data_IF_248696449567
#
_entry.id   IF_248696449567
#
_cell.length_a   1.000
_cell.length_b   1.000
_cell.length_c   1.000
_cell.angle_alpha   90.00
_cell.angle_beta   90.00
_cell.angle_gamma   90.00
#
_symmetry.space_group_name_H-M   'P 1'
#
loop_
_entity.id
_entity.type
_entity.pdbx_description
1 polymer ?
#
# COMPACT_ATOMS: atom_id res chain seq x y z
N UNK A 1 -9.04 -10.31 -13.37
CA UNK A 1 -9.20 -8.62 -13.70
C UNK A 1 -8.16 -7.97 -13.31
N UNK A 2 -7.52 -6.75 -13.86
CA UNK A 2 -6.61 -5.60 -13.99
C UNK A 2 -6.70 -4.40 -14.06
N UNK A 3 -6.84 -3.41 -13.03
CA UNK A 3 -6.86 -2.23 -13.75
C UNK A 3 -5.70 -1.28 -12.11
N UNK A 4 -5.04 -0.18 -12.97
CA UNK A 4 -4.23 0.70 -12.25
C UNK A 4 -4.87 1.87 -11.80
N UNK A 5 -4.88 2.18 -10.64
CA UNK A 5 -5.50 3.63 -9.52
C UNK A 5 -5.17 3.67 -8.29
N UNK A 6 -4.70 4.54 -7.85
CA UNK A 6 -4.26 5.20 -6.80
C UNK A 6 -2.19 5.23 -6.75
N UNK A 7 -1.97 4.79 -8.31
CA UNK A 7 -0.55 4.65 -8.69
C UNK A 7 -0.43 2.57 -7.91
N UNK A 8 -1.52 1.92 -7.89
CA UNK A 8 -1.22 0.70 -7.11
C UNK A 8 -2.43 -0.12 -8.39
N UNK A 9 -1.46 -1.26 -8.58
CA UNK A 9 -2.42 -2.71 -9.71
C UNK A 9 -3.38 -3.48 -8.74
N UNK A 10 -4.31 -3.41 -9.06
CA UNK A 10 -5.30 -4.34 -8.22
C UNK A 10 -5.87 -5.38 -9.48
N UNK A 11 -5.98 -6.21 -8.53
CA UNK A 11 -6.23 -7.75 -9.26
C UNK A 11 -7.37 -8.58 -8.64
N UNK A 12 -8.32 -8.73 -9.56
CA UNK A 12 -9.52 -9.51 -8.83
C UNK A 12 -10.46 -9.07 -8.27
N UNK A 13 -10.88 -9.31 -7.11
CA UNK A 13 -11.77 -8.84 -6.42
C UNK A 13 -11.22 -7.76 -5.60
N UNK A 14 -9.78 -7.19 -5.69
CA UNK A 14 -9.83 -6.36 -5.38
C UNK A 14 -10.10 -4.58 -6.16
N UNK A 15 -10.08 -5.13 -6.99
CA UNK A 15 -10.72 -4.13 -8.15
C UNK A 15 -12.08 -3.31 -7.87
N UNK A 16 -13.22 -4.54 -7.27
CA UNK A 16 -14.27 -4.02 -6.97
C UNK A 16 -14.47 -3.11 -5.41
N UNK A 17 -13.41 -3.80 -4.46
CA UNK A 17 -13.12 -3.17 -3.30
C UNK A 17 -12.14 -2.10 -3.11
N UNK A 18 -11.32 -1.50 -4.11
CA UNK A 18 -10.38 -0.22 -4.58
C UNK A 18 -10.53 0.34 -3.36
N UNK A 19 -11.39 1.44 -3.19
CA UNK A 19 -12.37 2.24 -2.15
C UNK A 19 -12.12 1.97 -0.74
N UNK A 20 -12.57 0.63 -0.39
CA UNK A 20 -12.72 0.10 0.99
C UNK A 20 -11.03 0.09 1.18
N UNK A 21 -10.17 -0.70 0.48
CA UNK A 21 -8.87 -1.01 0.60
C UNK A 21 -7.85 0.52 0.50
N UNK A 22 -8.02 1.73 0.01
CA UNK A 22 -7.70 3.04 -0.09
C UNK A 22 -7.81 3.73 1.35
N UNK A 23 -9.13 3.79 1.64
CA UNK A 23 -9.85 4.58 2.81
C UNK A 23 -8.84 3.45 4.38
N UNK A 24 -8.84 2.47 3.90
CA UNK A 24 -7.86 1.53 5.24
C UNK A 24 -6.68 1.67 5.16
N UNK A 25 -5.91 1.77 3.71
CA UNK A 25 -4.06 2.15 3.91
C UNK A 25 -3.83 3.68 4.10
N UNK A 26 -4.87 4.60 3.75
CA UNK A 26 -4.63 5.64 3.94
C UNK A 26 -4.41 5.93 5.54
N UNK A 27 -5.05 5.31 6.80
CA UNK A 27 -4.49 5.14 7.88
C UNK A 27 -3.36 4.38 8.61
N UNK A 28 -2.34 3.78 7.67
CA UNK A 28 -0.79 3.09 7.95
C UNK A 28 -0.02 4.41 7.40
N UNK A 29 0.33 5.32 8.63
CA UNK A 29 1.50 6.39 8.48
C UNK A 29 3.20 6.07 8.42
N UNK A 30 3.72 6.07 7.41
CA UNK A 30 5.18 5.86 7.45
C UNK A 30 5.39 6.85 8.78
N UNK A 31 6.11 6.10 9.79
CA UNK A 31 6.13 7.34 11.16
C UNK A 31 7.83 8.27 11.05
N UNK A 32 8.68 8.11 9.73
CA UNK A 32 9.52 8.82 9.24
C UNK A 32 9.21 10.01 8.59
N UNK A 33 8.37 9.87 7.90
CA UNK A 33 7.65 11.10 7.02
C UNK A 33 7.08 11.26 7.60
N UNK A 34 5.59 10.77 8.04
CA UNK A 34 4.44 11.13 8.57
C UNK A 34 3.08 11.49 7.63
N UNK A 35 3.61 10.51 6.11
CA UNK A 35 2.27 10.37 5.36
C UNK A 35 2.27 9.28 5.29
N UNK A 36 0.99 8.86 4.70
CA UNK A 36 0.38 7.35 4.62
C UNK A 36 1.25 6.39 3.14
N UNK A 37 1.24 5.42 3.20
CA UNK A 37 1.97 4.89 2.24
C UNK A 37 1.44 4.59 0.94
N UNK A 38 0.05 5.62 1.11
CA UNK A 38 -0.69 5.12 -0.49
C UNK A 38 -0.32 6.71 -1.40
N UNK A 39 0.13 7.72 -0.79
CA UNK A 39 0.74 8.83 -0.87
C UNK A 39 1.62 9.09 -1.22
N UNK A 40 2.45 7.86 -0.68
CA UNK A 40 4.02 7.97 -0.82
C UNK A 40 4.56 6.84 -1.98
N UNK A 41 3.29 6.06 -2.37
CA UNK A 41 3.32 5.39 -3.58
C UNK A 41 4.27 4.13 -2.85
N UNK A 42 4.32 3.59 -1.68
CA UNK A 42 4.96 2.40 -1.22
C UNK A 42 4.16 1.01 -2.05
N UNK A 43 3.10 1.12 -2.01
CA UNK A 43 1.74 0.37 -2.62
C UNK A 43 1.78 -0.27 -3.98
N UNK A 44 2.46 -1.46 -4.44
CA UNK A 44 2.75 -1.74 -5.82
C UNK A 44 1.74 -2.70 -6.18
N UNK A 45 1.10 -3.49 -5.57
CA UNK A 45 -0.19 -4.30 -6.13
C UNK A 45 -0.64 -4.91 -5.19
N UNK A 46 -2.22 -4.90 -5.22
CA UNK A 46 -3.32 -5.51 -4.34
C UNK A 46 -3.91 -6.35 -4.93
N UNK A 47 -4.04 -7.72 -4.88
CA UNK A 47 -5.05 -8.90 -5.18
C UNK A 47 -5.89 -9.47 -4.28
N UNK A 48 -7.30 -9.75 -4.16
CA UNK A 48 -8.05 -10.47 -3.26
C UNK A 48 -8.76 -11.52 -4.23
N UNK A 49 -8.28 -12.94 -3.81
CA UNK A 49 -8.64 -14.24 -4.81
C UNK A 49 -10.14 -14.47 -3.98
N UNK A 50 -10.96 -15.39 -4.73
CA UNK A 50 -12.42 -15.80 -4.15
C UNK A 50 -11.98 -16.68 -2.80
N UNK A 51 -11.30 -17.01 -2.24
CA UNK A 51 -10.83 -17.24 -1.37
C UNK A 51 -10.62 -16.74 0.01
N UNK A 52 -10.50 -15.42 -0.23
CA UNK A 52 -10.60 -14.30 1.20
C UNK A 52 -8.66 -14.36 0.80
N UNK A 53 -7.89 -14.96 0.28
CA UNK A 53 -6.67 -14.65 0.18
C UNK A 53 -6.23 -13.06 -0.21
N UNK A 54 -5.75 -11.99 0.57
CA UNK A 54 -5.57 -11.30 -0.01
C UNK A 54 -3.64 -10.58 -0.13
N UNK A 55 -3.39 -10.10 -1.23
CA UNK A 55 -1.87 -10.54 -1.51
C UNK A 55 -1.54 -9.32 -1.54
N UNK A 56 -0.86 -8.74 -1.18
CA UNK A 56 0.06 -7.15 -1.08
C UNK A 56 1.19 -7.29 -1.68
N UNK A 57 1.92 -6.38 -2.70
CA UNK A 57 3.16 -6.38 -2.91
C UNK A 57 3.69 -4.56 -2.97
N UNK A 58 4.46 -4.93 -2.07
CA UNK A 58 4.84 -3.26 -1.55
C UNK A 58 6.65 -3.06 -1.85
N UNK A 59 7.01 -2.17 -1.48
CA UNK A 59 8.22 -1.39 -1.62
C UNK A 59 8.55 -0.48 -0.25
N UNK A 60 10.12 -0.31 0.12
CA UNK A 60 10.21 1.03 0.83
C UNK A 60 11.21 1.28 0.50
N UNK A 61 11.45 3.21 0.76
CA UNK A 61 12.46 3.88 0.88
C UNK A 61 13.77 3.42 0.81
N UNK A 62 14.16 2.46 1.65
CA UNK A 62 15.17 1.89 1.66
C UNK A 62 15.50 0.57 1.96
N UNK A 63 16.43 -0.29 1.52
CA UNK A 63 16.45 -1.74 1.93
C UNK A 63 17.14 -2.12 3.59
N UNK A 64 16.76 -2.92 4.43
CA UNK A 64 17.01 -3.15 5.66
C UNK A 64 16.26 -1.94 6.60
N UNK A 65 14.84 -1.67 6.26
CA UNK A 65 14.64 -0.79 7.24
C UNK A 65 13.85 -1.29 8.44
N UNK A 66 14.30 -1.00 9.57
CA UNK A 66 13.63 -1.93 10.59
C UNK A 66 12.45 -1.64 10.65
N UNK A 67 11.62 -0.66 10.19
CA UNK A 67 9.98 -0.24 10.36
C UNK A 67 9.05 -1.57 9.34
N UNK A 68 9.52 -2.47 8.78
CA UNK A 68 9.36 -3.12 8.23
C UNK A 68 7.85 -3.79 8.81
N UNK A 69 8.40 -4.70 9.90
CA UNK A 69 7.91 -5.21 10.89
C UNK A 69 6.52 -4.00 11.23
N UNK A 70 6.92 -3.07 11.84
CA UNK A 70 5.84 -2.25 12.06
C UNK A 70 4.43 -1.92 11.22
N UNK A 71 5.16 -1.47 10.19
CA UNK A 71 3.98 -0.86 8.86
C UNK A 71 3.47 -2.67 8.37
N UNK A 72 3.63 -3.62 8.64
CA UNK A 72 3.34 -4.81 8.51
C UNK A 72 2.32 -5.16 9.07
N UNK A 73 2.68 -5.12 10.24
CA UNK A 73 1.63 -5.39 11.76
C UNK A 73 0.38 -4.03 11.63
N UNK A 74 0.58 -2.70 11.09
CA UNK A 74 -0.51 -1.76 10.60
C UNK A 74 -1.13 -2.11 9.59
N UNK A 75 -0.63 -2.50 8.46
CA UNK A 75 -1.49 -3.09 7.33
C UNK A 75 -2.16 -4.11 7.45
N UNK A 76 -1.79 -4.95 8.26
CA UNK A 76 -2.22 -6.43 8.68
C UNK A 76 -3.67 -6.03 9.31
N UNK A 77 -3.44 -5.03 10.46
CA UNK A 77 -4.85 -4.73 11.41
C UNK A 77 -6.03 -3.87 10.90
N UNK A 78 -5.14 -3.20 9.79
CA UNK A 78 -6.46 -2.39 8.98
C UNK A 78 -7.24 -3.10 7.90
N UNK A 79 -6.26 -3.93 7.44
CA UNK A 79 -6.72 -4.91 6.29
C UNK A 79 -7.39 -5.64 6.82
N UNK A 80 -7.59 -6.11 7.99
CA UNK A 80 -8.67 -7.03 9.28
C UNK A 80 -9.93 -6.57 9.29
N UNK A 81 -9.85 -5.33 9.12
CA UNK A 81 -11.63 -4.39 8.76
C UNK A 81 -12.36 -4.83 8.22
N UNK A 82 -11.60 -5.23 6.81
CA UNK A 82 -12.16 -5.78 5.50
C UNK A 82 -12.70 -6.47 5.17
N UNK A 83 -14.28 -6.84 5.42
CA UNK A 83 -14.63 -8.70 5.84
C UNK A 83 -14.55 -9.34 4.96
N UNK A 84 -14.00 -9.23 3.63
CA UNK A 84 -13.71 -10.20 2.60
C UNK A 84 -12.29 -10.49 2.48
N UNK A 85 -11.63 -10.69 3.26
CA UNK A 85 -10.21 -10.40 3.51
C UNK A 85 -9.81 -11.64 4.48
N UNK A 86 -9.76 -12.91 4.66
CA UNK A 86 -9.38 -14.04 4.91
C UNK A 86 -8.16 -14.09 5.82
N UNK A 87 -6.96 -13.60 5.17
CA UNK A 87 -5.62 -13.87 5.09
C UNK A 87 -4.78 -12.84 4.26
N UNK A 88 -3.37 -12.28 5.02
CA UNK A 88 -2.37 -11.52 4.05
C UNK A 88 -1.47 -12.24 3.64
N UNK A 89 -1.31 -12.30 2.46
CA UNK A 89 0.04 -12.63 2.26
C UNK A 89 0.91 -11.32 1.54
N UNK A 90 1.88 -11.24 2.36
CA UNK A 90 3.20 -9.69 2.64
C UNK A 90 3.68 -9.92 2.06
N UNK A 91 4.08 -9.39 0.58
CA UNK A 91 5.86 -9.02 -0.04
C UNK A 91 6.09 -7.89 -0.15
N UNK A 92 7.41 -8.17 -0.04
CA UNK A 92 8.03 -6.62 -0.18
C UNK A 92 9.03 -7.14 -0.74
N UNK A 93 9.51 -6.10 -1.90
CA UNK A 93 9.95 -6.36 -3.03
C UNK A 93 10.89 -4.64 -3.23
N UNK A 94 12.13 -4.81 -3.90
CA UNK A 94 12.86 -2.79 -4.25
C UNK A 94 12.72 -3.51 -6.19
N UNK A 95 12.27 -3.85 -6.69
CA UNK A 95 12.02 -3.55 -7.66
C UNK A 95 10.72 -3.72 -8.15
N UNK A 96 10.38 -3.13 -9.14
CA UNK A 96 10.95 -1.52 -9.71
C UNK A 96 11.67 -0.88 -7.92
N UNK A 97 12.61 -0.01 -8.69
CA UNK A 97 13.12 0.79 -7.09
C UNK A 97 12.02 1.82 -6.52
N UNK A 98 11.91 2.18 -5.27
CA UNK A 98 10.81 3.00 -5.60
C UNK A 98 11.54 4.76 -5.86
N UNK A 99 11.22 5.81 -5.90
CA UNK A 99 11.64 7.03 -6.50
C UNK A 99 10.19 7.74 -5.91
N UNK A 100 10.63 9.31 -5.89
CA UNK A 100 10.43 10.22 -5.67
C UNK A 100 8.84 10.63 -6.54
N UNK A 101 9.21 10.43 -7.44
CA UNK A 101 8.38 10.28 -8.99
C UNK A 101 6.56 9.53 -8.36
N UNK A 102 6.75 8.69 -7.31
CA UNK A 102 5.75 7.97 -7.23
C UNK A 102 4.76 8.71 -5.77
N UNK A 103 5.20 9.59 -5.49
CA UNK A 103 4.48 10.32 -4.50
C UNK A 103 3.61 11.07 -5.18
N UNK A 104 2.13 11.00 -4.80
CA UNK A 104 0.61 11.31 -5.15
C UNK A 104 1.31 13.14 -4.96
N UNK A 105 0.48 13.68 -5.92
CA UNK A 105 0.48 15.20 -5.82
C UNK A 105 0.02 15.70 -4.27
N UNK A 106 -0.88 15.10 -3.40
CA UNK A 106 -1.19 15.29 -2.04
C UNK A 106 0.49 15.05 -1.47
N UNK A 107 0.66 13.59 -1.39
CA UNK A 107 2.21 14.04 -0.79
C UNK A 107 2.92 14.81 -0.97
N UNK A 108 3.53 15.43 -1.96
CA UNK A 108 4.54 15.71 -2.30
C UNK A 108 4.47 17.10 -1.81
N UNK A 109 2.80 17.96 -1.75
CA UNK A 109 2.75 19.23 -1.34
C UNK A 109 3.11 19.05 0.34
N UNK A 110 2.49 17.77 1.02
CA UNK A 110 2.86 17.42 2.52
C UNK A 110 4.29 17.39 2.61
N UNK A 111 5.33 17.33 2.21
CA UNK A 111 6.54 17.04 2.14
C UNK A 111 7.38 18.39 1.68
N UNK A 112 6.53 19.27 1.20
CA UNK A 112 6.99 20.67 1.35
C UNK A 112 7.92 20.33 0.16
N UNK A 113 7.99 19.42 -0.77
CA UNK A 113 8.79 19.27 -2.97
C UNK A 113 8.04 19.87 -3.63
N UNK A 114 8.46 20.65 -4.23
CA UNK A 114 7.72 21.59 -4.98
C UNK A 114 8.06 20.15 -6.21
N UNK A 115 7.23 20.27 -7.09
CA UNK A 115 6.26 19.50 -8.35
C UNK A 115 7.72 19.40 -9.61
#
# INVERSE_FOLDING_TARGET
MEEKEYGIVWKDRAVSLREDFVNQLYRVIDPELGIDIVNLGLVYEIGLDDKGLCTMLMTLTTPGCPLVDYLENDIRYVLSEIDEIEALDFQLTFQPMWTMDRISRFGKIALGVAD
#
